data_IF_769882331117
#
_entry.id   IF_769882331117
#
_cell.length_a   1.000
_cell.length_b   1.000
_cell.length_c   1.000
_cell.angle_alpha   90.00
_cell.angle_beta   90.00
_cell.angle_gamma   90.00
#
_symmetry.space_group_name_H-M   'P 1'
#
loop_
_entity.id
_entity.type
_entity.pdbx_description
1 polymer ?
#
# COMPACT_ATOMS: atom_id res chain seq x y z
N UNK A 1 -17.03 4.36 4.56
CA UNK A 1 -18.26 4.07 5.47
C UNK A 1 -19.10 4.64 4.89
N UNK A 2 -20.57 4.39 4.16
CA UNK A 2 -21.43 4.57 3.28
C UNK A 2 -22.11 5.28 4.26
N UNK A 3 -21.77 6.97 4.03
CA UNK A 3 -23.05 8.43 4.54
C UNK A 3 -24.47 7.45 3.68
N UNK A 4 -25.11 7.51 5.01
CA UNK A 4 -26.72 7.06 4.84
C UNK A 4 -27.80 8.30 4.58
N UNK A 5 -27.75 8.80 3.49
CA UNK A 5 -28.77 9.59 3.47
C UNK A 5 -30.30 10.06 3.76
N UNK A 6 -30.71 10.96 4.68
CA UNK A 6 -32.31 10.57 5.79
C UNK A 6 -32.25 10.51 6.63
N UNK A 7 -31.19 9.82 7.25
CA UNK A 7 -31.19 9.22 8.87
C UNK A 7 -29.86 10.32 9.92
N UNK A 8 -28.83 11.21 8.70
CA UNK A 8 -27.95 12.34 9.30
C UNK A 8 -27.12 11.25 10.29
N UNK A 9 -27.09 9.96 10.14
CA UNK A 9 -25.83 8.80 10.71
C UNK A 9 -25.19 8.28 9.76
N UNK A 10 -24.04 8.10 10.01
CA UNK A 10 -22.74 7.27 9.24
C UNK A 10 -23.13 5.75 9.72
N UNK A 11 -23.62 4.52 8.97
CA UNK A 11 -23.14 3.26 9.51
C UNK A 11 -21.92 2.89 9.37
N UNK A 12 -21.37 2.70 10.81
CA UNK A 12 -19.79 2.02 11.11
C UNK A 12 -19.60 0.67 11.18
N UNK A 13 -20.49 -0.01 11.36
CA UNK A 13 -20.74 -1.44 11.72
C UNK A 13 -19.33 -2.36 11.06
N UNK A 14 -20.00 -2.46 9.41
CA UNK A 14 -18.75 -2.92 8.36
C UNK A 14 -17.34 -2.68 8.40
N UNK A 15 -17.41 -0.95 8.71
CA UNK A 15 -15.65 -0.73 9.00
C UNK A 15 -15.05 -1.51 10.32
N UNK A 16 -15.80 -0.91 11.47
CA UNK A 16 -15.73 -1.64 12.59
C UNK A 16 -15.48 -3.07 12.75
N UNK A 17 -16.05 -3.81 12.20
CA UNK A 17 -15.74 -5.14 11.76
C UNK A 17 -14.72 -5.59 11.46
N UNK A 18 -14.27 -4.88 10.16
CA UNK A 18 -12.99 -4.80 9.15
C UNK A 18 -11.81 -4.39 10.43
N UNK A 19 -11.92 -3.19 11.25
CA UNK A 19 -10.79 -3.06 12.00
C UNK A 19 -10.64 -3.84 13.12
N UNK A 20 -11.66 -4.34 13.68
CA UNK A 20 -11.20 -5.30 14.90
C UNK A 20 -11.11 -6.63 14.16
N UNK A 21 -11.25 -7.23 13.09
CA UNK A 21 -10.64 -8.07 12.48
C UNK A 21 -8.97 -8.35 12.80
N UNK A 22 -8.72 -6.80 11.98
CA UNK A 22 -7.43 -6.07 11.38
C UNK A 22 -6.44 -6.73 12.76
N UNK A 23 -7.02 -6.21 13.78
CA UNK A 23 -6.64 -5.86 15.39
C UNK A 23 -6.36 -7.22 15.88
N UNK A 24 -7.54 -8.36 15.96
CA UNK A 24 -6.82 -9.66 16.34
C UNK A 24 -6.13 -10.38 15.58
N UNK A 25 -6.28 -10.15 14.29
CA UNK A 25 -4.83 -10.96 13.29
C UNK A 25 -3.57 -10.11 13.35
N UNK A 26 -3.40 -8.88 14.02
CA UNK A 26 -2.11 -8.33 14.22
C UNK A 26 -1.66 -7.30 12.87
N UNK A 27 -2.71 -7.53 11.88
CA UNK A 27 -2.33 -6.63 10.44
C UNK A 27 -2.20 -5.35 10.58
N UNK A 28 -1.70 -4.24 9.83
CA UNK A 28 -1.61 -2.99 9.58
C UNK A 28 -3.06 -3.73 8.58
N UNK A 29 -3.45 -2.34 8.51
CA UNK A 29 -4.80 -1.64 7.58
C UNK A 29 -4.59 -0.25 6.74
N UNK A 30 -4.56 -0.27 5.52
CA UNK A 30 -4.33 0.86 4.77
C UNK A 30 -6.31 1.02 4.65
N UNK A 31 -6.15 2.14 4.96
CA UNK A 31 -7.66 2.61 4.57
C UNK A 31 -7.97 3.37 3.62
N UNK A 32 -8.96 2.78 2.62
CA UNK A 32 -9.20 3.16 1.21
C UNK A 32 -11.02 3.53 1.30
N UNK A 33 -11.07 4.96 0.75
CA UNK A 33 -10.67 5.75 0.21
C UNK A 33 -11.87 7.29 0.97
N UNK A 34 -11.00 8.33 1.72
CA UNK A 34 -11.69 9.40 2.22
C UNK A 34 -12.38 10.09 0.72
N UNK A 35 -12.14 10.46 -0.09
CA UNK A 35 -12.40 11.24 -1.17
C UNK A 35 -11.82 10.70 -2.57
N UNK A 36 -13.26 10.03 -3.55
CA UNK A 36 -13.66 9.24 -4.41
C UNK A 36 -14.97 9.70 -5.08
N UNK A 37 -14.73 10.77 -6.72
CA UNK A 37 -15.53 10.61 -7.25
C UNK A 37 -16.68 9.20 -7.84
N UNK A 38 -16.43 8.12 -7.42
CA UNK A 38 -17.02 6.94 -7.82
C UNK A 38 -17.84 6.68 -7.02
N UNK A 39 -17.56 6.80 -5.49
CA UNK A 39 -18.63 6.46 -4.33
C UNK A 39 -19.22 7.04 -3.58
N UNK A 40 -19.90 8.90 -4.54
CA UNK A 40 -20.47 9.21 -4.11
C UNK A 40 -22.31 8.84 -4.16
N UNK A 41 -22.94 9.04 -2.41
CA UNK A 41 -23.87 8.56 -2.63
C UNK A 41 -25.03 9.47 -3.56
N UNK A 42 -26.14 9.09 -4.51
CA UNK A 42 -27.23 9.69 -5.03
C UNK A 42 -27.25 10.90 -5.19
N UNK A 43 -28.25 10.83 -3.61
CA UNK A 43 -28.96 12.39 -2.99
C UNK A 43 -27.75 13.13 -2.99
N UNK A 44 -26.58 13.36 -2.78
CA UNK A 44 -25.50 14.66 -2.73
C UNK A 44 -25.64 15.26 -3.85
N UNK A 45 -25.81 14.63 -5.04
CA UNK A 45 -26.14 15.54 -6.23
C UNK A 45 -27.08 16.41 -6.28
N UNK A 46 -28.37 16.31 -5.35
CA UNK A 46 -29.13 17.07 -5.01
C UNK A 46 -29.17 18.30 -4.30
N UNK A 47 -28.52 18.13 -3.30
CA UNK A 47 -27.76 19.26 -1.96
C UNK A 47 -27.27 20.11 -2.89
N UNK A 48 -27.91 21.49 -2.46
CA UNK A 48 -27.65 22.95 -2.94
C UNK A 48 -26.88 23.52 -1.37
N UNK A 49 -25.47 23.58 -1.25
CA UNK A 49 -24.15 23.97 -0.55
C UNK A 49 -23.27 25.14 -1.56
N UNK A 50 -23.37 26.26 -0.73
CA UNK A 50 -22.19 26.88 -0.85
C UNK A 50 -20.91 26.62 -0.88
N UNK A 51 -19.47 26.92 -1.39
CA UNK A 51 -18.12 26.63 -1.12
C UNK A 51 -17.96 26.36 0.30
N UNK A 52 -17.91 27.06 1.22
CA UNK A 52 -18.04 27.02 2.86
C UNK A 52 -19.16 25.83 3.27
N UNK A 53 -20.13 25.77 3.06
CA UNK A 53 -20.56 24.78 3.06
C UNK A 53 -20.26 23.16 2.94
N UNK A 54 -20.03 23.20 1.02
CA UNK A 54 -19.37 21.74 1.14
C UNK A 54 -17.69 21.53 1.76
N UNK A 55 -17.05 22.94 2.21
CA UNK A 55 -15.70 22.79 2.45
C UNK A 55 -16.04 22.12 4.17
N UNK A 56 -16.69 22.71 4.94
CA UNK A 56 -17.12 22.32 6.19
C UNK A 56 -17.76 20.78 6.15
N UNK A 57 -18.70 20.46 5.18
CA UNK A 57 -19.07 18.91 5.18
C UNK A 57 -17.80 18.04 5.03
N UNK A 58 -16.97 18.34 3.90
CA UNK A 58 -15.69 17.37 3.47
C UNK A 58 -14.89 17.47 4.65
N UNK A 59 -14.31 18.50 5.10
CA UNK A 59 -13.77 18.71 6.49
C UNK A 59 -14.04 17.67 7.79
N UNK A 60 -15.47 17.83 8.16
CA UNK A 60 -16.07 16.94 8.99
C UNK A 60 -16.40 15.36 8.58
N UNK A 61 -16.16 14.83 7.65
CA UNK A 61 -16.63 13.54 7.09
C UNK A 61 -15.34 13.00 7.74
N UNK A 62 -14.46 13.81 6.80
CA UNK A 62 -13.05 13.02 6.86
C UNK A 62 -12.42 12.74 8.45
N UNK A 63 -12.76 13.78 9.02
CA UNK A 63 -12.77 14.18 10.55
C UNK A 63 -12.72 12.71 11.21
N UNK A 64 -14.39 12.75 11.10
CA UNK A 64 -14.94 11.71 12.18
C UNK A 64 -14.72 10.31 11.20
N UNK A 65 -14.19 10.12 10.45
CA UNK A 65 -13.38 8.43 9.85
C UNK A 65 -12.79 8.60 10.42
N UNK A 66 -11.73 9.48 10.08
CA UNK A 66 -10.15 9.33 10.66
C UNK A 66 -10.05 9.26 12.05
N UNK A 67 -10.85 10.63 12.66
CA UNK A 67 -10.33 10.12 14.50
C UNK A 67 -10.78 9.30 14.95
N UNK A 68 -12.53 8.23 14.54
CA UNK A 68 -12.27 7.46 14.92
C UNK A 68 -11.72 6.18 15.27
N UNK A 69 -10.96 6.01 13.37
CA UNK A 69 -10.35 5.31 13.24
C UNK A 69 -8.21 4.99 14.05
N UNK A 70 -8.48 6.22 14.80
CA UNK A 70 -6.88 6.98 14.89
C UNK A 70 -5.93 5.89 15.74
N UNK A 71 -4.34 5.92 14.89
CA UNK A 71 -3.73 5.13 15.45
C UNK A 71 -4.34 3.39 15.13
N UNK A 72 -5.34 2.93 14.64
CA UNK A 72 -5.73 1.56 13.85
C UNK A 72 -5.02 1.13 12.56
N UNK A 73 -5.41 2.75 11.67
CA UNK A 73 -5.20 2.67 10.31
C UNK A 73 -3.56 3.18 9.93
N UNK A 74 -2.72 2.60 9.09
CA UNK A 74 -1.17 2.45 8.86
C UNK A 74 -1.26 3.64 7.68
N UNK A 75 -2.01 3.31 6.84
CA UNK A 75 -1.91 4.12 5.81
C UNK A 75 -3.38 4.87 5.29
N UNK A 76 -3.82 6.11 5.10
CA UNK A 76 -4.96 6.55 4.16
C UNK A 76 -4.58 6.70 2.81
N UNK A 77 -5.67 6.17 1.92
CA UNK A 77 -5.81 6.84 0.51
C UNK A 77 -6.70 8.28 0.70
N UNK A 78 -6.18 9.32 0.82
CA UNK A 78 -6.79 10.66 1.46
C UNK A 78 -8.03 10.74 0.40
N UNK A 79 -7.29 11.22 -1.17
CA UNK A 79 -7.76 11.16 -2.56
C UNK A 79 -7.59 10.04 -3.93
N UNK A 80 -8.32 9.91 -4.36
CA UNK A 80 -8.43 8.37 -5.23
C UNK A 80 -8.58 9.05 -6.50
N UNK A 81 -7.94 9.04 -7.77
CA UNK A 81 -8.12 9.16 -9.12
C UNK A 81 -8.61 10.19 -9.51
N UNK A 82 -7.80 11.65 -9.01
CA UNK A 82 -8.47 12.93 -9.55
C UNK A 82 -8.04 13.28 -10.78
N UNK A 83 -6.79 12.53 -11.44
CA UNK A 83 -6.49 12.87 -12.37
C UNK A 83 -6.77 12.44 -13.51
N UNK A 84 -7.46 13.10 -14.54
CA UNK A 84 -8.19 12.97 -15.60
C UNK A 84 -7.03 11.75 -16.72
N UNK A 85 -7.28 10.85 -17.61
CA UNK A 85 -6.47 10.19 -18.55
C UNK A 85 -6.64 11.17 -19.96
N UNK A 86 -5.22 10.84 -20.25
CA UNK A 86 -4.59 11.70 -21.74
C UNK A 86 -5.86 11.25 -22.65
N UNK A 87 -6.59 12.47 -23.37
CA UNK A 87 -7.22 11.84 -24.50
C UNK A 87 -7.14 13.24 -25.31
N UNK A 88 -5.75 13.37 -25.31
CA UNK A 88 -5.52 14.65 -26.38
C UNK A 88 -5.86 15.98 -25.62
N UNK A 89 -6.60 16.07 -24.86
CA UNK A 89 -7.18 17.43 -24.62
C UNK A 89 -5.80 18.25 -23.43
N UNK A 90 -5.19 17.59 -23.20
CA UNK A 90 -3.90 17.87 -22.18
C UNK A 90 -4.98 17.35 -20.35
N UNK A 91 -3.23 17.09 -19.83
CA UNK A 91 -3.58 16.97 -18.52
C UNK A 91 -4.34 18.06 -17.38
N UNK A 92 -5.40 17.47 -16.54
CA UNK A 92 -6.36 18.23 -15.46
C UNK A 92 -6.82 17.34 -14.69
N UNK A 93 -7.45 17.85 -13.33
CA UNK A 93 -7.91 17.16 -12.67
C UNK A 93 -9.38 16.90 -12.97
N UNK A 94 -9.94 15.46 -12.86
CA UNK A 94 -11.36 15.20 -13.21
C UNK A 94 -12.24 16.75 -12.63
N UNK A 95 -12.88 16.97 -13.32
CA UNK A 95 -14.05 18.35 -12.60
C UNK A 95 -15.02 17.50 -12.53
N UNK A 96 -15.40 16.43 -12.15
CA UNK A 96 -16.58 15.76 -11.05
C UNK A 96 -17.38 16.29 -10.27
N UNK A 97 -17.65 15.64 -9.01
CA UNK A 97 -18.55 15.83 -7.73
C UNK A 97 -17.38 16.54 -6.70
N UNK A 98 -16.37 16.79 -6.18
CA UNK A 98 -15.64 17.13 -5.55
C UNK A 98 -14.88 18.47 -6.19
N UNK A 99 -14.29 18.08 -6.91
CA UNK A 99 -13.51 19.18 -7.68
C UNK A 99 -14.30 20.10 -8.13
N UNK A 100 -15.33 20.11 -8.98
CA UNK A 100 -16.10 20.77 -9.31
C UNK A 100 -16.98 21.80 -8.17
N UNK A 101 -16.59 21.73 -6.81
CA UNK A 101 -17.36 22.00 -5.96
C UNK A 101 -16.06 23.32 -4.65
N UNK A 102 -14.97 22.26 -4.92
CA UNK A 102 -13.51 23.12 -4.06
C UNK A 102 -12.21 23.35 -4.87
N UNK A 103 -12.45 22.77 -6.14
CA UNK A 103 -11.18 23.36 -7.15
C UNK A 103 -10.06 22.99 -6.27
N UNK A 104 -8.96 23.73 -6.46
CA UNK A 104 -7.45 23.17 -6.33
C UNK A 104 -7.33 23.39 -4.54
N UNK A 105 -8.41 23.71 -3.80
CA UNK A 105 -8.33 24.12 -2.38
C UNK A 105 -9.01 22.28 -1.72
N UNK A 106 -9.37 21.77 -2.59
CA UNK A 106 -9.71 20.23 -2.51
C UNK A 106 -8.61 19.01 -1.23
N UNK A 107 -7.40 19.41 -2.14
CA UNK A 107 -6.07 18.98 -1.68
C UNK A 107 -5.89 19.20 -0.03
N UNK A 108 -5.78 20.53 0.18
CA UNK A 108 -5.44 21.31 1.09
C UNK A 108 -6.09 20.72 2.26
N UNK A 109 -7.73 21.21 1.96
CA UNK A 109 -9.10 20.47 3.06
C UNK A 109 -9.12 18.95 3.42
N UNK A 110 -8.80 18.47 2.28
CA UNK A 110 -8.85 16.89 2.46
C UNK A 110 -7.65 16.44 3.24
N UNK A 111 -6.62 16.33 3.20
CA UNK A 111 -5.19 16.48 3.69
C UNK A 111 -5.18 17.08 4.97
N UNK A 112 -5.36 18.21 5.49
CA UNK A 112 -5.46 19.04 6.52
C UNK A 112 -6.55 18.42 6.98
N UNK A 113 -7.42 18.11 7.05
CA UNK A 113 -8.12 17.60 8.12
C UNK A 113 -8.22 16.14 8.42
N UNK A 114 -7.58 15.29 7.10
CA UNK A 114 -6.50 13.98 7.95
C UNK A 114 -6.04 13.94 8.95
N UNK A 115 -4.87 14.73 8.59
CA UNK A 115 -3.47 14.77 9.53
C UNK A 115 -3.88 15.36 10.96
N UNK A 116 -5.04 16.61 10.65
CA UNK A 116 -5.30 16.82 12.30
C UNK A 116 -6.09 15.97 13.01
N UNK A 117 -6.75 14.60 12.19
CA UNK A 117 -7.44 13.95 13.20
C UNK A 117 -6.83 12.79 13.68
N UNK A 118 -5.53 12.66 12.73
CA UNK A 118 -4.67 11.35 12.83
C UNK A 118 -3.06 12.08 12.75
N UNK A 119 -2.16 12.67 13.28
CA UNK A 119 -1.26 12.79 13.01
C UNK A 119 -0.02 11.71 12.63
N UNK A 120 -0.18 10.29 13.07
CA UNK A 120 0.13 9.36 12.84
C UNK A 120 0.06 8.78 11.39
N UNK A 121 -1.03 8.46 11.22
CA UNK A 121 -1.09 7.91 9.98
C UNK A 121 -0.54 8.57 8.44
N UNK A 122 -0.12 7.66 7.72
CA UNK A 122 0.65 8.19 6.85
C UNK A 122 -0.37 8.70 5.52
N UNK A 123 -0.66 10.12 4.87
CA UNK A 123 -1.30 10.46 4.03
C UNK A 123 -1.09 10.11 2.55
N UNK A 124 -1.76 9.70 1.65
CA UNK A 124 -1.46 8.54 0.58
C UNK A 124 -2.55 9.65 -0.88
N UNK A 125 -2.23 10.21 -1.79
CA UNK A 125 -2.84 10.32 -3.20
C UNK A 125 -2.75 8.79 -3.48
N UNK A 126 -3.32 8.07 -4.49
CA UNK A 126 -3.86 7.13 -5.03
C UNK A 126 -4.18 7.09 -6.52
N UNK A 127 -3.92 6.22 -7.42
CA UNK A 127 -4.26 6.38 -9.01
C UNK A 127 -3.68 5.41 -9.71
N UNK A 128 -4.45 5.25 -10.59
CA UNK A 128 -3.96 4.21 -11.78
C UNK A 128 -3.05 4.48 -12.77
N UNK A 129 -2.56 3.88 -13.85
CA UNK A 129 -2.00 4.47 -15.34
C UNK A 129 -0.59 5.41 -14.61
N UNK A 130 -0.16 5.59 -13.74
CA UNK A 130 0.74 6.11 -12.72
C UNK A 130 2.12 5.52 -12.55
N UNK A 131 2.34 4.54 -13.19
CA UNK A 131 3.38 3.87 -12.66
C UNK A 131 4.45 3.74 -13.46
N UNK A 132 4.70 4.34 -14.61
CA UNK A 132 5.23 4.64 -15.94
C UNK A 132 5.63 6.04 -15.95
N UNK A 133 6.44 6.68 -16.21
CA UNK A 133 6.53 7.83 -16.65
C UNK A 133 6.09 7.96 -17.95
N UNK A 134 4.86 9.07 -17.70
CA UNK A 134 4.10 9.20 -19.44
C UNK A 134 3.73 10.48 -18.86
N UNK A 135 2.48 11.47 -19.59
CA UNK A 135 1.22 12.62 -18.99
C UNK A 135 1.16 12.67 -18.18
N UNK A 136 -0.38 11.31 -17.29
CA UNK A 136 -0.22 11.75 -16.27
C UNK A 136 0.07 11.60 -15.11
N UNK A 137 1.28 10.78 -15.13
CA UNK A 137 2.09 10.41 -13.94
C UNK A 137 2.75 12.00 -14.23
N UNK A 138 3.64 12.97 -14.94
CA UNK A 138 3.86 14.02 -15.36
C UNK A 138 3.58 15.53 -14.40
N UNK A 139 1.80 15.05 -14.99
CA UNK A 139 1.14 16.20 -14.57
C UNK A 139 0.90 15.74 -13.10
N UNK A 140 0.36 14.64 -12.28
CA UNK A 140 0.45 14.14 -10.67
C UNK A 140 2.09 14.46 -10.67
N UNK A 141 2.95 14.15 -11.02
CA UNK A 141 4.41 14.73 -10.44
C UNK A 141 4.49 16.14 -10.03
N UNK A 142 4.14 16.60 -10.74
CA UNK A 142 3.89 18.41 -10.87
C UNK A 142 3.24 19.26 -10.07
N UNK A 143 1.95 18.49 -9.85
CA UNK A 143 0.87 19.26 -9.01
C UNK A 143 1.33 18.67 -7.47
N UNK A 144 1.98 17.29 -7.13
CA UNK A 144 2.12 16.84 -5.78
C UNK A 144 3.22 17.56 -5.09
N UNK A 145 4.39 17.84 -6.22
CA UNK A 145 5.26 18.71 -5.59
C UNK A 145 4.80 19.90 -5.41
N UNK A 146 4.47 20.60 -5.68
CA UNK A 146 3.98 22.16 -5.70
C UNK A 146 2.91 22.44 -4.71
N UNK A 147 2.20 21.05 -4.17
CA UNK A 147 1.05 20.81 -2.98
C UNK A 147 2.26 20.90 -1.29
N UNK A 148 3.26 19.59 -1.81
CA UNK A 148 4.08 19.31 -0.80
C UNK A 148 4.71 20.97 -0.43
N UNK A 149 5.42 21.72 -1.44
CA UNK A 149 5.91 22.81 -1.29
C UNK A 149 5.23 24.34 -0.59
N UNK A 150 3.66 24.04 -0.63
CA UNK A 150 3.14 25.26 -0.20
C UNK A 150 2.67 24.20 1.06
N UNK A 151 3.08 23.59 1.74
CA UNK A 151 2.76 22.85 3.09
C UNK A 151 1.32 21.77 2.90
N UNK A 152 0.66 20.75 2.23
CA UNK A 152 0.00 19.82 2.24
C UNK A 152 0.73 18.66 2.96
N UNK A 153 0.00 18.48 3.65
CA UNK A 153 0.14 17.12 4.53
C UNK A 153 0.40 15.77 3.83
N UNK A 154 0.83 15.40 2.47
CA UNK A 154 0.97 14.12 1.58
C UNK A 154 2.74 13.34 2.05
N UNK A 155 2.22 12.44 2.27
CA UNK A 155 3.47 11.71 2.88
C UNK A 155 3.67 10.77 1.64
N UNK A 156 3.12 10.30 0.75
CA UNK A 156 3.05 9.33 -0.35
C UNK A 156 2.36 9.25 -1.42
N UNK A 157 2.63 8.51 -2.40
CA UNK A 157 2.25 7.99 -3.72
C UNK A 157 1.87 7.09 -3.78
N UNK A 158 0.46 6.10 -3.56
CA UNK A 158 0.18 4.89 -4.47
C UNK A 158 -0.58 4.56 -5.82
N UNK A 159 0.41 3.91 -6.26
CA UNK A 159 0.40 3.19 -7.34
C UNK A 159 -0.67 1.69 -7.19
N UNK A 160 -1.41 2.19 -8.26
CA UNK A 160 -3.04 0.87 -8.27
C UNK A 160 -2.23 -0.37 -8.99
N UNK A 161 -1.38 0.00 -9.77
CA UNK A 161 -0.65 -1.38 -10.52
C UNK A 161 -1.96 -2.21 -10.97
N UNK A 162 -3.00 -1.69 -11.52
CA UNK A 162 -3.68 -2.92 -12.17
C UNK A 162 -3.35 -2.55 -13.74
N UNK A 163 -2.68 -4.14 -14.16
CA UNK A 163 -1.77 -3.79 -15.22
C UNK A 163 -2.28 -4.44 -16.52
N UNK A 164 -2.72 -3.81 -17.55
CA UNK A 164 -3.48 -4.37 -18.16
C UNK A 164 -2.72 -4.54 -19.86
N UNK A 165 -1.48 -3.36 -19.94
CA UNK A 165 -0.43 -3.27 -20.44
C UNK A 165 0.80 -3.07 -19.72
N UNK A 166 1.97 -3.86 -20.03
CA UNK A 166 3.54 -3.96 -19.58
C UNK A 166 3.92 -3.29 -20.79
N UNK A 167 4.95 -2.33 -20.61
CA UNK A 167 6.01 -1.49 -21.81
C UNK A 167 7.11 -2.39 -21.79
N UNK A 168 6.81 -3.13 -22.09
CA UNK A 168 8.54 -4.08 -22.28
C UNK A 168 9.19 -3.28 -23.26
N UNK A 169 10.32 -3.68 -22.60
CA UNK A 169 12.05 -2.76 -23.29
C UNK A 169 11.70 -1.48 -22.78
N UNK A 170 10.83 -1.33 -22.10
CA UNK A 170 11.45 0.32 -21.95
C UNK A 170 10.61 0.41 -19.90
N UNK A 171 11.47 -0.34 -19.56
CA UNK A 171 11.38 -0.54 -17.97
C UNK A 171 12.04 0.22 -17.22
N UNK A 172 13.02 1.10 -17.69
CA UNK A 172 13.33 2.23 -17.22
C UNK A 172 12.71 3.22 -16.92
N UNK A 173 11.05 3.36 -17.64
CA UNK A 173 10.31 4.51 -17.66
C UNK A 173 9.64 4.30 -16.21
N UNK A 174 9.56 3.21 -15.52
CA UNK A 174 8.84 2.65 -14.28
C UNK A 174 9.98 3.43 -13.12
N UNK A 175 10.88 2.79 -13.35
CA UNK A 175 12.28 3.37 -12.46
C UNK A 175 12.43 4.18 -12.27
N UNK A 176 12.31 5.47 -13.28
CA UNK A 176 12.78 6.65 -13.56
C UNK A 176 11.31 7.34 -13.13
N UNK A 177 10.37 7.07 -12.78
CA UNK A 177 9.15 7.36 -11.87
C UNK A 177 9.35 7.40 -10.71
N UNK A 178 9.79 6.25 -10.79
CA UNK A 178 9.66 5.77 -9.13
C UNK A 178 10.45 6.41 -8.38
N UNK A 179 11.77 6.74 -8.81
CA UNK A 179 12.96 7.74 -8.45
C UNK A 179 12.45 8.85 -8.11
N UNK A 180 12.00 9.57 -9.17
CA UNK A 180 11.14 11.36 -9.04
C UNK A 180 10.51 11.50 -8.19
N UNK A 181 9.48 11.06 -7.63
CA UNK A 181 8.85 10.54 -6.51
C UNK A 181 9.47 10.49 -5.11
N UNK A 182 10.64 9.45 -5.08
CA UNK A 182 11.83 9.83 -3.83
C UNK A 182 12.23 10.42 -3.49
N UNK A 183 12.79 11.29 -5.09
CA UNK A 183 14.15 12.48 -4.71
C UNK A 183 12.90 13.22 -4.14
N UNK A 184 11.53 13.89 -4.12
CA UNK A 184 10.58 15.05 -3.59
C UNK A 184 10.30 14.04 -2.33
N UNK A 185 11.20 12.98 -2.06
CA UNK A 185 10.90 12.89 -0.34
C UNK A 185 9.29 11.97 -0.12
N UNK A 186 8.70 11.32 -1.45
CA UNK A 186 7.62 10.82 -0.93
C UNK A 186 7.77 9.45 -0.66
N UNK A 187 7.02 8.60 0.29
CA UNK A 187 6.79 7.24 0.58
C UNK A 187 5.97 6.27 -0.91
N UNK A 188 6.29 5.60 -1.26
CA UNK A 188 5.76 5.02 -2.70
C UNK A 188 5.01 3.38 -2.15
N UNK A 189 4.21 3.25 -2.53
CA UNK A 189 2.63 2.05 -2.18
C UNK A 189 2.29 1.53 -4.13
N UNK A 190 2.64 0.61 -3.93
CA UNK A 190 1.86 -0.43 -4.78
C UNK A 190 0.64 -1.05 -3.74
N UNK A 191 -0.83 -0.81 -4.53
CA UNK A 191 -1.62 -0.37 -4.03
C UNK A 191 -3.36 -1.19 -4.08
N UNK A 192 -3.26 -2.04 -4.76
CA UNK A 192 -4.22 -2.87 -5.93
C UNK A 192 -3.57 -3.41 -6.78
N UNK A 193 -2.66 -4.32 -6.96
CA UNK A 193 -1.72 -4.86 -7.81
C UNK A 193 -2.97 -6.14 -8.35
N UNK A 194 -2.91 -6.21 -9.59
CA UNK A 194 -3.39 -7.47 -10.33
C UNK A 194 -2.97 -7.35 -12.05
N UNK A 195 -3.00 -8.15 -12.59
CA UNK A 195 -2.16 -8.28 -14.26
C UNK A 195 -3.28 -8.64 -14.75
N UNK A 196 -4.22 -7.95 -15.24
CA UNK A 196 -5.58 -8.68 -15.92
C UNK A 196 -5.35 -8.46 -17.19
N UNK A 197 -4.05 -8.80 -18.35
CA UNK A 197 -3.56 -8.69 -19.60
C UNK A 197 -4.50 -10.03 -20.21
N UNK A 198 -4.80 -9.49 -21.46
CA UNK A 198 -5.49 -10.27 -22.65
C UNK A 198 -5.23 -11.67 -21.60
N UNK A 199 -6.25 -12.67 -21.93
CA UNK A 199 -5.68 -13.98 -21.74
C UNK A 199 -5.22 -14.93 -22.92
N UNK A 200 -5.23 -14.26 -23.72
CA UNK A 200 -4.08 -14.70 -25.20
C UNK A 200 -2.93 -14.01 -25.20
N UNK A 201 -2.55 -13.51 -23.55
CA UNK A 201 -1.07 -12.77 -23.42
C UNK A 201 -0.60 -14.00 -23.14
N UNK A 202 0.51 -14.46 -23.54
CA UNK A 202 1.59 -15.71 -22.89
C UNK A 202 1.82 -15.52 -21.04
N UNK A 203 1.52 -16.43 -20.61
CA UNK A 203 1.32 -16.82 -19.19
C UNK A 203 2.27 -16.22 -18.28
N UNK A 204 3.81 -16.34 -19.41
CA UNK A 204 5.19 -16.02 -18.79
C UNK A 204 5.39 -14.71 -18.88
N UNK A 205 4.88 -13.80 -19.57
CA UNK A 205 4.64 -12.34 -19.47
C UNK A 205 3.77 -11.78 -17.74
N UNK A 206 2.89 -12.43 -17.83
CA UNK A 206 2.09 -12.19 -16.76
C UNK A 206 3.12 -12.38 -15.37
N UNK A 207 3.69 -13.39 -15.40
CA UNK A 207 4.81 -13.90 -14.50
C UNK A 207 6.01 -13.36 -14.53
N UNK A 208 6.68 -12.29 -15.16
CA UNK A 208 7.14 -11.45 -15.74
C UNK A 208 7.06 -9.80 -14.89
N UNK A 209 5.74 -9.72 -15.37
CA UNK A 209 5.36 -7.68 -15.05
C UNK A 209 5.12 -8.53 -13.23
N UNK A 210 4.86 -9.23 -12.80
CA UNK A 210 4.58 -9.58 -11.43
C UNK A 210 5.78 -9.55 -10.57
N UNK A 211 6.68 -10.43 -10.64
CA UNK A 211 8.24 -10.37 -10.58
C UNK A 211 9.34 -8.81 -10.80
N UNK A 212 8.66 -8.24 -11.59
CA UNK A 212 9.45 -7.24 -12.12
C UNK A 212 8.74 -6.19 -11.19
N UNK A 213 7.64 -5.74 -11.06
CA UNK A 213 7.26 -4.67 -10.07
C UNK A 213 7.61 -5.51 -8.26
N UNK A 214 7.27 -6.57 -7.99
CA UNK A 214 7.84 -7.07 -6.78
C UNK A 214 9.63 -6.26 -6.68
N UNK A 215 10.69 -6.71 -7.51
CA UNK A 215 12.01 -6.75 -7.88
C UNK A 215 11.99 -4.68 -7.74
N UNK A 216 11.37 -3.97 -8.22
CA UNK A 216 11.33 -2.74 -8.35
C UNK A 216 10.62 -1.82 -6.52
N UNK A 217 9.68 -3.04 -6.26
CA UNK A 217 9.21 -2.21 -4.60
C UNK A 217 10.30 -2.81 -4.22
N UNK A 218 11.21 -3.97 -3.87
CA UNK A 218 12.45 -3.99 -2.94
C UNK A 218 13.10 -3.02 -3.25
N UNK A 219 13.54 -2.56 -4.96
CA UNK A 219 14.95 -1.81 -5.30
C UNK A 219 14.68 -0.65 -4.18
N UNK A 220 13.86 -0.02 -4.25
CA UNK A 220 13.12 1.25 -3.68
C UNK A 220 13.39 1.69 -1.90
N UNK A 221 13.68 0.19 -1.28
CA UNK A 221 13.60 0.34 0.07
C UNK A 221 14.68 1.13 0.34
N UNK A 222 14.07 2.11 1.71
CA UNK A 222 13.35 1.94 2.36
C UNK A 222 12.03 2.77 2.17
N UNK A 223 12.57 3.71 0.94
CA UNK A 223 10.96 4.88 0.78
C UNK A 223 9.71 3.71 -0.09
N UNK A 224 9.54 2.64 0.23
CA UNK A 224 8.46 1.93 -0.45
C UNK A 224 7.90 0.98 1.13
N UNK A 225 6.91 1.13 1.33
CA UNK A 225 6.63 0.90 2.39
C UNK A 225 5.11 0.22 2.25
N UNK A 226 4.63 -0.37 1.33
CA UNK A 226 3.23 -1.33 1.03
C UNK A 226 3.01 -1.71 -0.25
N UNK A 227 3.11 -3.26 0.02
CA UNK A 227 2.54 -4.10 -1.33
C UNK A 227 1.55 -4.59 -1.35
N UNK A 228 0.51 -4.32 -2.07
CA UNK A 228 -0.97 -4.90 -1.66
C UNK A 228 -1.62 -5.75 -2.94
N UNK A 229 -1.94 -6.60 -3.15
CA UNK A 229 -2.97 -7.17 -4.37
C UNK A 229 -4.30 -7.01 -4.31
N UNK A 230 -5.10 -6.74 -5.22
CA UNK A 230 -6.32 -6.60 -5.25
C UNK A 230 -6.99 -7.48 -5.61
N UNK A 231 -7.17 -8.35 -4.37
CA UNK A 231 -8.08 -9.59 -4.69
C UNK A 231 -6.93 -10.67 -3.62
N UNK A 232 -7.69 -11.68 -3.72
CA UNK A 232 -7.17 -13.26 -2.72
C UNK A 232 -6.64 -14.22 -4.00
N UNK A 233 -7.67 -14.14 -4.78
CA UNK A 233 -7.86 -15.16 -5.74
C UNK A 233 -8.65 -15.05 -6.78
N UNK A 234 -8.28 -15.38 -8.01
CA UNK A 234 -9.00 -15.23 -9.48
C UNK A 234 -10.69 -15.15 -9.08
N UNK A 235 -11.03 -16.24 -8.05
CA UNK A 235 -12.75 -16.48 -8.73
C UNK A 235 -13.69 -15.32 -7.88
N UNK A 236 -12.89 -14.41 -7.38
CA UNK A 236 -13.10 -13.13 -6.73
C UNK A 236 -12.78 -12.11 -7.00
N UNK A 237 -12.18 -12.10 -8.26
CA UNK A 237 -11.83 -11.16 -8.72
C UNK A 237 -12.31 -9.82 -9.51
N UNK A 238 -12.27 -8.77 -9.14
CA UNK A 238 -13.45 -7.69 -9.35
C UNK A 238 -13.32 -7.42 -11.34
N UNK A 239 -12.21 -7.50 -11.86
CA UNK A 239 -11.26 -7.61 -13.22
C UNK A 239 -12.98 -8.85 -13.85
N UNK A 240 -13.16 -9.76 -13.51
CA UNK A 240 -14.38 -10.48 -14.33
C UNK A 240 -15.85 -9.98 -13.86
N UNK A 241 -15.81 -9.00 -13.35
CA UNK A 241 -16.97 -8.09 -12.94
C UNK A 241 -17.21 -6.72 -13.86
N UNK A 242 -15.76 -6.16 -14.52
CA UNK A 242 -15.94 -5.28 -15.28
C UNK A 242 -15.76 -5.27 -16.74
N UNK A 243 -16.54 -5.62 -17.20
CA UNK A 243 -16.08 -6.05 -18.36
C UNK A 243 -15.97 -4.77 -19.85
N UNK A 244 -16.43 -3.68 -19.62
CA UNK A 244 -16.55 -2.53 -20.03
C UNK A 244 -14.73 -1.98 -19.82
N UNK A 245 -14.12 -2.13 -18.57
CA UNK A 245 -12.72 -1.94 -18.84
C UNK A 245 -11.44 -2.78 -18.57
N UNK A 246 -12.41 -4.48 -18.80
CA UNK A 246 -11.28 -5.85 -19.39
C UNK A 246 -11.73 -6.17 -20.74
N UNK A 247 -10.95 -6.21 -21.30
CA UNK A 247 -11.57 -7.38 -22.95
C UNK A 247 -10.72 -8.49 -22.92
N UNK A 248 -11.68 -9.48 -22.92
CA UNK A 248 -11.12 -10.62 -22.57
C UNK A 248 -9.76 -10.95 -21.62
N UNK A 249 -10.10 -10.43 -20.25
CA UNK A 249 -8.64 -10.79 -19.21
C UNK A 249 -8.25 -11.98 -19.15
N UNK A 250 -6.80 -12.32 -18.33
CA UNK A 250 -6.16 -13.94 -18.36
C UNK A 250 -6.71 -13.62 -16.36
N UNK A 251 -6.07 -14.79 -16.05
CA UNK A 251 -6.52 -14.88 -14.85
C UNK A 251 -5.35 -13.84 -13.98
N UNK A 252 -5.85 -12.88 -13.35
CA UNK A 252 -5.25 -11.33 -12.56
C UNK A 252 -3.98 -11.55 -11.24
N UNK A 253 -4.33 -12.66 -10.33
CA UNK A 253 -4.08 -12.90 -9.32
C UNK A 253 -3.42 -14.10 -8.59
N UNK A 254 -2.40 -14.12 -7.80
CA UNK A 254 -1.82 -15.05 -7.35
C UNK A 254 -2.06 -16.76 -6.91
N UNK A 255 -3.05 -16.84 -6.64
CA UNK A 255 -4.22 -17.25 -6.61
C UNK A 255 -5.31 -18.08 -7.63
N UNK A 256 -5.39 -19.21 -7.72
CA UNK A 256 -6.84 -19.76 -8.86
C UNK A 256 -7.99 -19.64 -8.31
N UNK A 257 -9.25 -20.13 -8.61
CA UNK A 257 -9.99 -19.93 -8.44
C UNK A 257 -10.33 -21.02 -6.88
N UNK A 258 -9.85 -21.93 -7.12
CA UNK A 258 -9.50 -22.80 -5.61
C UNK A 258 -8.85 -22.78 -5.12
N UNK A 259 -8.37 -21.18 -4.76
CA UNK A 259 -6.87 -21.34 -4.04
C UNK A 259 -5.60 -21.56 -4.14
N UNK A 260 -5.45 -22.07 -5.14
CA UNK A 260 -4.05 -23.41 -5.85
C UNK A 260 -3.35 -22.29 -6.31
N UNK A 261 -1.80 -22.38 -5.80
CA UNK A 261 -0.66 -20.57 -6.28
C UNK A 261 -0.58 -21.31 -7.99
N UNK A 262 -0.23 -19.53 -8.13
CA UNK A 262 -0.48 -20.10 -10.06
C UNK A 262 1.35 -19.63 -9.94
N UNK A 263 1.36 -19.77 -11.36
CA UNK A 263 2.95 -19.77 -11.69
C UNK A 263 3.58 -18.31 -11.34
N UNK A 264 2.47 -17.46 -11.23
CA UNK A 264 3.04 -16.02 -10.78
C UNK A 264 3.24 -15.79 -9.45
N UNK A 265 2.42 -17.00 -8.48
CA UNK A 265 2.92 -16.93 -7.17
C UNK A 265 4.21 -17.62 -6.82
N UNK A 266 4.99 -18.35 -7.92
CA UNK A 266 6.31 -18.64 -7.90
C UNK A 266 7.12 -17.47 -8.04
N UNK A 267 6.64 -16.78 -9.47
CA UNK A 267 7.51 -15.76 -9.88
C UNK A 267 7.74 -14.53 -8.66
N UNK A 268 6.63 -14.04 -8.27
CA UNK A 268 6.80 -13.82 -7.34
C UNK A 268 7.94 -13.85 -5.80
N UNK A 269 7.74 -15.03 -5.94
CA UNK A 269 8.48 -16.05 -4.66
C UNK A 269 10.39 -15.57 -5.09
N UNK A 270 9.96 -16.50 -5.99
CA UNK A 270 11.94 -15.93 -6.85
C UNK A 270 12.53 -14.42 -6.37
N UNK A 271 11.52 -13.25 -7.20
CA UNK A 271 11.62 -11.81 -6.70
C UNK A 271 12.10 -11.59 -5.09
N UNK A 272 11.79 -12.46 -4.16
CA UNK A 272 12.17 -11.87 -2.79
C UNK A 272 13.41 -12.63 -2.80
N UNK A 273 13.48 -13.92 -2.93
CA UNK A 273 14.21 -15.12 -2.84
C UNK A 273 16.17 -14.62 -3.60
N UNK A 274 15.86 -13.96 -4.74
CA UNK A 274 17.00 -13.45 -5.54
C UNK A 274 16.97 -11.83 -5.10
N UNK A 275 16.44 -11.09 -4.61
CA UNK A 275 16.38 -9.67 -3.90
C UNK A 275 17.92 -9.49 -3.11
N UNK A 276 18.75 -9.23 -3.29
CA UNK A 276 20.20 -8.96 -2.15
C UNK A 276 19.62 -7.98 -1.03
N UNK A 277 19.07 -8.86 -0.25
CA UNK A 277 18.37 -7.83 1.14
C UNK A 277 19.71 -7.22 1.59
N UNK A 278 20.29 -5.98 1.57
CA UNK A 278 20.80 -5.11 1.80
C UNK A 278 20.58 -5.00 3.48
N UNK A 279 21.26 -6.02 4.21
CA UNK A 279 20.64 -5.66 5.79
C UNK A 279 20.26 -4.67 6.18
N UNK A 280 19.49 -4.65 7.66
CA UNK A 280 19.41 -3.13 7.76
C UNK A 280 20.42 -2.66 8.23
N UNK A 281 20.53 -1.43 7.36
CA UNK A 281 22.03 -0.22 7.75
C UNK A 281 21.22 0.05 9.39
N UNK A 282 21.71 -0.49 10.28
CA UNK A 282 21.20 0.21 11.27
C UNK A 282 20.87 1.63 11.64
N UNK A 283 19.25 2.11 11.49
CA UNK A 283 18.61 2.68 11.60
C UNK A 283 19.81 4.07 12.36
N UNK A 284 19.74 5.25 11.87
CA UNK A 284 20.64 6.30 12.53
C UNK A 284 20.02 6.71 13.75
N UNK A 285 20.57 5.71 15.06
CA UNK A 285 20.26 6.52 16.42
C UNK A 285 20.12 8.04 16.38
N UNK A 286 18.66 8.73 16.78
CA UNK A 286 19.01 9.46 17.52
C UNK A 286 19.07 10.91 16.18
N UNK A 287 18.17 11.44 15.81
CA UNK A 287 18.65 13.46 15.47
C UNK A 287 18.62 13.60 17.65
N UNK A 288 20.41 14.13 17.20
CA UNK A 288 21.10 14.47 18.34
C UNK A 288 20.71 16.19 18.33
N UNK A 289 20.28 16.98 19.40
CA UNK A 289 20.42 18.14 20.12
C UNK A 289 21.52 18.93 20.18
N UNK A 290 22.65 19.50 19.61
CA UNK A 290 23.71 20.27 19.64
C UNK A 290 24.19 20.79 21.11
N UNK A 291 25.59 20.76 21.38
CA UNK A 291 26.00 20.02 22.43
C UNK A 291 26.94 20.78 23.90
N UNK A 292 27.29 20.01 24.76
CA UNK A 292 27.84 20.71 25.51
C UNK A 292 29.49 19.54 26.07
N UNK A 293 30.62 19.61 25.46
CA UNK A 293 31.68 19.10 26.26
C UNK A 293 32.32 17.70 26.32
N UNK A 294 33.18 17.71 26.59
CA UNK A 294 33.97 16.73 26.12
C UNK A 294 35.00 15.62 26.74
N UNK A 295 35.85 14.62 26.39
CA UNK A 295 35.45 12.98 26.83
C UNK A 295 36.29 12.13 27.98
N UNK A 296 35.67 11.11 28.24
CA UNK A 296 36.82 10.14 28.65
C UNK A 296 36.85 8.52 27.77
N UNK A 297 37.96 7.73 27.57
CA UNK A 297 38.49 6.78 26.55
C UNK A 297 38.35 5.92 27.90
N UNK A 298 38.01 4.98 27.56
CA UNK A 298 38.91 3.48 27.72
C UNK A 298 38.21 2.16 26.79
N UNK A 299 39.37 1.42 25.98
CA UNK A 299 39.03 0.14 24.85
C UNK A 299 39.65 -1.08 25.18
N UNK A 300 39.28 -2.34 25.07
CA UNK A 300 38.41 -3.18 25.08
C UNK A 300 39.25 -4.87 25.91
N UNK A 301 38.96 -5.51 26.59
CA UNK A 301 39.20 -6.92 26.19
C UNK A 301 38.11 -7.92 26.22
N UNK A 302 37.92 -9.02 25.45
CA UNK A 302 38.86 -9.95 25.21
C UNK A 302 38.19 -11.63 25.33
N UNK A 303 37.36 -11.99 24.24
CA UNK A 303 37.86 -13.57 23.48
C UNK A 303 37.36 -14.80 24.70
N UNK A 304 35.77 -15.48 23.74
CA UNK A 304 35.88 -16.88 23.61
C UNK A 304 36.04 -17.88 24.64
N UNK A 305 34.78 -18.18 25.43
CA UNK A 305 34.47 -20.01 24.79
C UNK A 305 32.90 -20.65 25.04
N UNK A 306 33.18 -22.10 23.73
CA UNK A 306 32.75 -23.06 23.80
C UNK A 306 31.19 -22.91 23.51
N UNK A 307 30.54 -23.69 23.06
CA UNK A 307 29.53 -24.60 22.74
C UNK A 307 28.97 -25.59 23.24
N UNK A 308 28.07 -26.19 24.14
CA UNK A 308 27.58 -27.19 24.23
C UNK A 308 26.48 -27.64 23.18
N UNK A 309 26.54 -28.88 22.84
CA UNK A 309 24.96 -29.53 22.09
C UNK A 309 24.08 -29.47 22.97
N UNK A 310 22.35 -28.98 22.01
CA UNK A 310 21.04 -29.35 22.19
C UNK A 310 20.58 -30.15 21.32
N UNK A 311 20.30 -31.29 20.99
CA UNK A 311 19.93 -32.76 20.27
C UNK A 311 18.86 -31.97 19.25
N UNK A 312 18.56 -32.95 18.05
CA UNK A 312 18.41 -33.13 16.98
C UNK A 312 16.63 -32.17 17.05
N UNK A 313 16.39 -31.10 16.24
CA UNK A 313 14.77 -31.27 15.96
C UNK A 313 14.83 -31.25 14.49
N UNK A 314 14.42 -31.91 13.69
CA UNK A 314 14.32 -31.51 12.09
C UNK A 314 13.09 -30.21 11.64
N UNK A 315 14.27 -29.53 11.12
CA UNK A 315 14.09 -28.34 10.51
C UNK A 315 15.39 -27.92 9.59
N UNK A 316 15.48 -28.08 8.49
CA UNK A 316 15.81 -27.24 7.66
C UNK A 316 16.21 -25.77 7.64
N UNK A 317 17.45 -25.35 7.80
CA UNK A 317 17.64 -23.89 8.07
C UNK A 317 18.67 -23.78 6.44
N UNK A 318 17.49 -23.08 5.66
CA UNK A 318 17.91 -22.12 5.07
C UNK A 318 18.28 -20.84 4.84
N UNK A 319 19.60 -20.17 4.76
CA UNK A 319 19.62 -18.72 5.12
C UNK A 319 18.87 -18.12 5.27
N UNK A 320 18.67 -18.00 7.03
CA UNK A 320 18.59 -17.07 7.44
C UNK A 320 16.84 -17.23 8.18
N UNK A 321 15.92 -17.93 7.14
CA UNK A 321 14.56 -18.28 7.69
C UNK A 321 14.03 -19.16 8.94
N UNK A 322 13.66 -19.34 9.70
CA UNK A 322 13.24 -20.39 10.76
C UNK A 322 11.87 -21.07 10.39
N UNK A 323 11.74 -22.05 10.46
CA UNK A 323 10.61 -23.05 9.99
C UNK A 323 10.29 -23.81 10.96
N UNK A 324 8.69 -23.86 10.92
CA UNK A 324 8.07 -24.15 12.58
C UNK A 324 6.95 -25.08 11.82
N UNK A 325 6.89 -26.47 12.27
CA UNK A 325 5.99 -27.05 11.54
C UNK A 325 5.30 -27.34 12.94
N UNK A 326 3.97 -26.75 13.16
CA UNK A 326 2.68 -27.43 13.94
C UNK A 326 1.38 -27.15 13.73
N UNK A 327 0.19 -28.06 13.68
CA UNK A 327 -0.72 -28.30 13.24
C UNK A 327 -1.42 -27.51 11.71
N UNK A 328 -0.11 -28.01 10.59
CA UNK A 328 -0.27 -27.96 9.82
C UNK A 328 -0.20 -26.45 8.95
N UNK A 329 0.37 -25.67 9.39
CA UNK A 329 0.66 -24.21 8.82
C UNK A 329 2.30 -23.81 9.42
N UNK A 330 2.70 -22.73 7.57
CA UNK A 330 4.20 -23.33 8.11
C UNK A 330 4.43 -21.18 8.28
N UNK A 331 5.16 -21.32 9.66
CA UNK A 331 5.74 -19.88 9.39
C UNK A 331 7.17 -19.04 8.84
N UNK A 332 7.09 -18.70 7.57
CA UNK A 332 8.17 -17.74 7.13
C UNK A 332 7.80 -16.65 7.70
N UNK A 333 9.10 -16.34 8.83
CA UNK A 333 9.79 -15.25 9.19
C UNK A 333 10.85 -14.42 8.74
N UNK A 334 11.40 -13.23 8.21
CA UNK A 334 12.48 -12.66 7.64
C UNK A 334 12.64 -11.26 8.24
N UNK A 335 13.17 -10.50 8.47
CA UNK A 335 13.29 -9.00 8.87
C UNK A 335 11.99 -8.21 8.68
N UNK A 336 10.97 -9.20 10.03
CA UNK A 336 9.76 -8.14 10.29
C UNK A 336 8.95 -8.77 9.61
N UNK A 337 8.35 -9.34 8.16
CA UNK A 337 7.29 -9.74 7.59
C UNK A 337 7.11 -11.31 8.05
N UNK A 338 5.32 -11.27 8.35
CA UNK A 338 4.73 -13.04 8.79
C UNK A 338 3.89 -12.60 7.50
N UNK A 339 4.08 -14.05 7.27
CA UNK A 339 2.77 -14.67 6.31
C UNK A 339 2.21 -15.88 7.29
N UNK A 340 0.95 -15.35 7.17
CA UNK A 340 -0.11 -15.99 7.72
C UNK A 340 -0.72 -17.07 6.82
N UNK A 341 -1.02 -18.25 7.38
CA UNK A 341 -1.27 -19.43 6.92
C UNK A 341 -2.70 -20.01 7.86
N UNK A 342 -4.13 -20.08 7.41
CA UNK A 342 -5.17 -20.99 7.67
C UNK A 342 -5.21 -22.26 6.84
N UNK A 343 -5.40 -23.13 7.28
CA UNK A 343 -5.76 -24.25 6.38
C UNK A 343 -5.25 -24.94 5.01
N UNK A 344 -3.33 -24.43 5.11
CA UNK A 344 -3.09 -24.87 3.46
C UNK A 344 -2.69 -23.27 2.72
N UNK A 345 -3.43 -22.62 2.95
CA UNK A 345 -3.76 -21.32 1.90
C UNK A 345 -2.88 -19.69 2.49
N UNK A 346 -2.19 -19.09 2.07
CA UNK A 346 -1.93 -17.59 2.63
C UNK A 346 -2.87 -16.97 2.57
N UNK A 347 -2.99 -16.11 3.65
CA UNK A 347 -3.98 -14.93 3.96
C UNK A 347 -3.27 -13.71 3.44
N UNK A 348 -2.50 -13.42 3.86
CA UNK A 348 -2.36 -12.00 3.50
C UNK A 348 -0.17 -11.55 4.06
N UNK A 349 0.35 -10.61 3.74
CA UNK A 349 1.70 -10.54 4.16
C UNK A 349 1.76 -9.12 5.40
N UNK A 350 2.38 -9.25 6.37
CA UNK A 350 2.11 -8.23 7.25
C UNK A 350 3.80 -7.90 7.69
N UNK A 351 3.75 -6.63 7.54
CA UNK A 351 5.89 -5.99 8.53
C UNK A 351 5.08 -5.86 10.04
N UNK A 352 5.72 -7.09 10.77
CA UNK A 352 5.49 -7.48 12.37
C UNK A 352 6.50 -7.86 13.02
N UNK A 353 6.48 -7.77 14.25
CA UNK A 353 7.82 -7.98 15.17
C UNK A 353 8.31 -9.36 15.65
N UNK A 354 9.48 -10.36 15.97
CA UNK A 354 9.20 -11.33 16.77
C UNK A 354 8.37 -11.46 17.83
N UNK A 355 8.15 -10.41 18.74
CA UNK A 355 7.77 -11.14 20.30
C UNK A 355 6.17 -10.70 19.43
N UNK A 356 5.67 -10.11 18.61
CA UNK A 356 4.31 -10.02 18.11
C UNK A 356 4.07 -11.27 17.47
N UNK A 357 4.65 -12.20 16.66
CA UNK A 357 4.69 -13.24 15.59
C UNK A 357 4.70 -14.71 17.00
N UNK A 358 5.42 -14.39 18.36
CA UNK A 358 5.30 -15.36 19.35
C UNK A 358 4.04 -15.53 20.14
N UNK A 359 3.15 -14.50 20.07
CA UNK A 359 1.73 -14.32 20.27
C UNK A 359 0.48 -14.86 19.77
N UNK A 360 0.73 -14.28 17.96
CA UNK A 360 -0.14 -15.02 17.35
C UNK A 360 -0.49 -16.19 17.02
N UNK A 361 0.58 -16.87 16.86
CA UNK A 361 0.66 -18.47 17.24
C UNK A 361 0.21 -18.99 18.77
N UNK A 362 -0.01 -18.62 19.76
CA UNK A 362 -0.76 -19.26 20.78
C UNK A 362 -2.25 -18.99 20.81
N UNK A 363 -2.96 -18.06 19.96
CA UNK A 363 -4.07 -18.06 20.10
C UNK A 363 -4.71 -18.35 18.35
#
# INVERSE_FOLDING_TARGET
>A
PSYEPGKGSIDWSRMDAVVERARKMQVKLRGHVLVFDNAIPDVMYGWQMDYEGWKKFLENIITDVVRRYRGRIYQWDVINELVEDDRGQGMSFKKRFWYSRLGDSLFDIAFGAARAADPNALLFYNDYNIEWKNPKSDFLFSQLRAMKSRGVPIDGIGFQNHVIHFMSGQEHLYETNFNRFVQEGFTLAITEMDVPMNANTDPQMRGYVWKFFIELALKFRPHFGTLLTWGLNDGQSWVFTHPDLFSNPGPPLLLDHNMEKTMYYEAVFIAFESSPLRSPRKLPKSVQPLPTQPPRVRSPKGRNSKLKSFGDIPGRRVAGAWFSEKNGGQVLSNDGWAFYYANGHVATVVHTTRENLLRINAH
#
